data_IF_627950220412
#
_entry.id   IF_627950220412
#
_cell.length_a   1.000
_cell.length_b   1.000
_cell.length_c   1.000
_cell.angle_alpha   90.00
_cell.angle_beta   90.00
_cell.angle_gamma   90.00
#
_symmetry.space_group_name_H-M   'P 1'
#
loop_
_entity.id
_entity.type
_entity.pdbx_description
1 polymer ?
#
# COMPACT_ATOMS: atom_id res chain seq x y z
N UNK A 1 -7.13 -10.57 -23.13
CA UNK A 1 -7.67 -11.36 -21.83
C UNK A 1 -6.43 -10.46 -21.38
N UNK A 2 -6.03 -9.55 -20.46
CA UNK A 2 -4.48 -8.76 -20.01
C UNK A 2 -4.25 -8.77 -18.69
N UNK A 3 -3.17 -9.18 -18.30
CA UNK A 3 -2.47 -9.25 -16.70
C UNK A 3 -3.39 -8.77 -15.71
N UNK A 4 -4.45 -6.98 -16.32
CA UNK A 4 -5.09 -5.77 -15.39
C UNK A 4 -5.85 -7.02 -15.49
N UNK A 5 -6.48 -7.67 -16.38
CA UNK A 5 -7.96 -8.55 -15.80
C UNK A 5 -7.55 -9.29 -14.30
N UNK A 6 -6.55 -10.26 -14.87
CA UNK A 6 -6.33 -11.07 -13.72
C UNK A 6 -6.13 -10.35 -12.21
N UNK A 7 -5.37 -9.02 -12.34
CA UNK A 7 -5.28 -8.43 -10.92
C UNK A 7 -6.67 -8.16 -10.33
N UNK A 8 -7.25 -7.42 -11.66
CA UNK A 8 -8.92 -6.95 -10.95
C UNK A 8 -9.49 -7.83 -10.26
N UNK A 9 -9.45 -9.61 -10.56
CA UNK A 9 -9.92 -10.48 -9.78
C UNK A 9 -9.15 -10.76 -9.10
N UNK A 10 -8.16 -11.05 -8.95
CA UNK A 10 -7.16 -11.35 -7.25
C UNK A 10 -7.74 -10.06 -6.35
N UNK A 11 -7.63 -8.72 -6.47
CA UNK A 11 -8.20 -7.91 -6.00
C UNK A 11 -9.71 -7.93 -5.54
N UNK A 12 -10.68 -8.24 -5.86
CA UNK A 12 -11.69 -8.59 -6.09
C UNK A 12 -11.80 -9.26 -5.37
N UNK A 13 -11.17 -10.53 -4.42
CA UNK A 13 -11.26 -11.52 -3.39
C UNK A 13 -10.50 -11.65 -2.20
N UNK A 14 -10.12 -10.34 -2.03
CA UNK A 14 -9.02 -10.14 -0.67
C UNK A 14 -10.42 -9.86 0.37
N UNK A 15 -9.75 -10.21 1.15
CA UNK A 15 -11.24 -9.98 2.58
C UNK A 15 -10.30 -9.84 3.47
N UNK A 16 -8.95 -9.92 3.60
CA UNK A 16 -8.23 -9.68 5.19
C UNK A 16 -6.81 -9.40 4.85
N UNK A 17 -5.65 -8.92 5.96
CA UNK A 17 -4.52 -8.61 5.37
C UNK A 17 -3.62 -8.37 6.88
N UNK A 18 -2.36 -8.68 6.46
CA UNK A 18 -1.47 -8.65 7.53
C UNK A 18 -0.59 -7.16 7.15
N UNK A 19 -0.88 -6.39 8.39
CA UNK A 19 -0.07 -5.20 7.97
C UNK A 19 1.34 -4.84 8.99
N UNK A 20 2.10 -4.19 7.98
CA UNK A 20 3.81 -4.35 9.08
C UNK A 20 3.95 -3.11 8.74
N UNK A 21 4.72 -1.83 9.04
CA UNK A 21 5.50 -1.14 9.52
C UNK A 21 6.43 -1.10 10.15
N UNK A 22 7.72 -1.00 9.08
CA UNK A 22 9.04 -0.68 9.98
C UNK A 22 9.89 0.15 9.59
N UNK A 23 10.62 0.95 10.73
CA UNK A 23 11.80 1.63 10.39
C UNK A 23 12.78 0.93 9.86
N UNK A 24 13.33 1.43 8.96
CA UNK A 24 14.68 0.55 8.40
C UNK A 24 15.94 1.18 9.81
N UNK A 25 17.11 0.43 8.90
CA UNK A 25 18.12 0.89 9.86
C UNK A 25 18.71 2.65 9.55
N UNK A 26 18.73 3.35 8.89
CA UNK A 26 19.07 4.40 8.74
C UNK A 26 18.03 5.64 9.52
N UNK A 27 17.01 5.03 9.88
CA UNK A 27 15.86 5.83 10.00
C UNK A 27 16.34 5.86 11.50
N UNK A 28 15.62 7.59 12.26
CA UNK A 28 15.71 8.33 13.55
C UNK A 28 14.42 7.58 14.12
N UNK A 29 13.39 7.16 13.43
CA UNK A 29 11.90 7.04 14.14
C UNK A 29 11.91 5.37 14.18
N UNK A 30 11.73 5.24 15.22
CA UNK A 30 10.99 3.69 16.21
C UNK A 30 9.76 3.38 15.51
N UNK A 31 9.29 3.60 14.13
CA UNK A 31 7.98 3.20 13.58
C UNK A 31 8.18 1.84 13.50
N UNK A 32 7.47 1.11 14.52
CA UNK A 32 7.37 -0.59 14.25
C UNK A 32 5.87 -0.99 14.90
N UNK A 33 5.13 -1.50 13.80
CA UNK A 33 4.02 -1.81 14.22
C UNK A 33 3.53 -3.14 13.19
N UNK A 34 2.35 -3.75 14.01
CA UNK A 34 2.05 -4.75 12.88
C UNK A 34 0.42 -4.72 13.75
N UNK A 35 -0.37 -5.23 12.77
CA UNK A 35 -1.77 -5.78 12.74
C UNK A 35 -2.59 -6.60 11.75
N UNK A 36 -3.35 -6.62 12.00
CA UNK A 36 -4.35 -7.19 10.92
C UNK A 36 -5.24 -6.35 10.70
N UNK A 37 -5.70 -6.80 9.62
CA UNK A 37 -6.96 -6.23 8.59
C UNK A 37 -8.29 -6.76 8.18
N UNK A 38 -9.07 -6.36 8.25
CA UNK A 38 -10.40 -6.73 6.84
C UNK A 38 -10.43 -5.42 6.18
N UNK A 39 -11.03 -6.25 4.58
CA UNK A 39 -11.66 -5.15 3.49
C UNK A 39 -12.84 -5.23 3.58
N UNK A 40 -13.29 -4.39 2.64
CA UNK A 40 -14.96 -4.36 1.81
C UNK A 40 -14.45 -3.89 1.05
N UNK A 41 -14.46 -4.52 0.14
CA UNK A 41 -14.66 -4.09 -1.36
C UNK A 41 -15.51 -3.32 -2.16
N UNK A 42 -15.47 -2.30 -2.53
CA UNK A 42 -16.61 -1.80 -3.33
C UNK A 42 -16.28 -1.58 -4.76
N UNK A 43 -16.96 -1.85 -5.95
CA UNK A 43 -16.65 -1.68 -7.49
C UNK A 43 -17.20 -0.34 -8.00
N UNK A 44 -16.37 0.01 -8.69
CA UNK A 44 -17.11 1.98 -9.08
C UNK A 44 -16.92 1.67 -10.47
N UNK A 45 -17.19 1.16 -11.73
CA UNK A 45 -16.54 1.10 -12.86
C UNK A 45 -15.54 0.63 -13.56
N UNK A 46 -14.35 1.16 -13.10
CA UNK A 46 -12.75 0.38 -13.46
C UNK A 46 -12.54 0.98 -12.06
N UNK A 47 -12.98 0.61 -10.80
CA UNK A 47 -11.79 1.68 -9.45
C UNK A 47 -12.68 0.38 -8.88
N UNK A 48 -11.75 -0.39 -8.32
CA UNK A 48 -12.17 -1.05 -7.55
C UNK A 48 -11.65 -0.30 -5.25
N UNK A 49 -12.55 -0.03 -4.71
CA UNK A 49 -12.14 0.43 -3.37
C UNK A 49 -12.15 -0.24 -1.97
N UNK A 50 -10.76 -0.41 -1.08
CA UNK A 50 -10.84 -1.02 -0.17
C UNK A 50 -11.39 -0.36 0.65
N UNK A 51 -12.00 -0.58 1.46
CA UNK A 51 -12.33 0.21 2.71
C UNK A 51 -11.77 -0.91 4.28
N UNK A 52 -10.82 -0.59 4.33
CA UNK A 52 -10.18 -1.21 5.26
C UNK A 52 -10.12 -0.75 6.81
N UNK A 53 -10.30 -1.62 7.46
CA UNK A 53 -9.89 -1.49 9.24
C UNK A 53 -8.86 -2.11 9.72
N UNK A 54 -8.13 -1.44 10.15
CA UNK A 54 -6.82 -2.27 10.88
C UNK A 54 -6.98 -2.40 12.27
N UNK A 55 -6.36 -3.38 12.95
CA UNK A 55 -6.39 -3.48 14.44
C UNK A 55 -4.89 -3.74 14.59
N UNK A 56 -4.05 -2.46 15.05
CA UNK A 56 -2.43 -2.45 15.86
C UNK A 56 -2.60 -3.15 17.14
N UNK A 57 -1.54 -3.65 17.49
CA UNK A 57 -1.26 -4.40 18.59
C UNK A 57 -0.09 -3.57 19.06
N UNK A 58 0.10 -2.55 19.33
CA UNK A 58 0.67 -1.71 20.40
C UNK A 58 1.22 -2.12 21.26
N UNK A 59 1.98 -1.17 22.29
CA UNK A 59 2.55 -1.78 23.60
C UNK A 59 1.34 -1.18 24.52
N UNK A 60 1.11 0.47 24.44
CA UNK A 60 -0.12 0.51 25.72
C UNK A 60 -1.27 0.23 25.00
N UNK A 61 -1.53 -1.00 24.18
CA UNK A 61 -3.02 -1.35 23.69
C UNK A 61 -3.14 -1.27 22.65
N UNK A 62 -4.68 -1.81 22.27
CA UNK A 62 -4.58 -1.63 20.62
C UNK A 62 -5.02 -0.78 20.18
N UNK A 63 -5.21 -0.40 18.83
CA UNK A 63 -5.73 0.69 18.10
C UNK A 63 -6.17 0.05 17.13
N UNK A 64 -7.65 0.81 16.70
CA UNK A 64 -8.22 0.62 15.32
C UNK A 64 -8.29 1.74 14.68
N UNK A 65 -7.63 1.34 13.19
CA UNK A 65 -7.51 2.61 12.04
C UNK A 65 -8.49 1.70 11.48
N UNK A 66 -8.84 2.82 10.58
CA UNK A 66 -9.81 2.57 9.39
C UNK A 66 -8.84 3.34 7.81
N UNK A 67 -8.93 3.12 7.22
CA UNK A 67 -8.68 3.54 5.72
C UNK A 67 -8.97 3.08 4.43
N UNK A 68 -8.75 3.98 3.76
CA UNK A 68 -9.24 4.06 2.45
C UNK A 68 -8.30 4.09 1.14
N UNK A 69 -8.26 2.71 -0.06
CA UNK A 69 -7.50 3.04 -0.56
C UNK A 69 -7.98 2.90 -2.20
N UNK A 70 -7.76 3.52 -3.12
CA UNK A 70 -8.71 3.35 -4.59
C UNK A 70 -7.75 2.89 -5.52
N UNK A 71 -7.73 1.69 -6.28
CA UNK A 71 -7.35 0.97 -7.26
C UNK A 71 -7.73 0.95 -9.00
N UNK A 72 -7.31 2.02 -9.72
CA UNK A 72 -7.81 2.48 -10.93
C UNK A 72 -7.16 1.60 -11.96
N UNK A 73 -8.41 0.89 -12.51
CA UNK A 73 -7.86 -0.14 -13.87
C UNK A 73 -7.84 0.99 -15.02
N UNK A 74 -6.68 0.87 -15.97
CA UNK A 74 -6.54 1.05 -17.03
C UNK A 74 -5.90 -0.40 -18.26
N UNK A 75 -6.05 -0.08 -19.20
CA UNK A 75 -6.15 -1.01 -19.86
C UNK A 75 -4.33 -1.66 -19.73
N UNK A 76 -3.67 -0.62 -19.66
CA UNK A 76 -1.52 -0.88 -19.83
C UNK A 76 -1.40 -0.73 -18.04
N UNK A 77 -2.16 -0.36 -17.26
CA UNK A 77 -1.76 0.37 -15.94
C UNK A 77 -2.77 0.05 -15.16
N UNK A 78 -2.43 0.16 -13.66
CA UNK A 78 -2.79 0.51 -12.16
C UNK A 78 -2.62 1.76 -11.63
N UNK A 79 -3.33 2.65 -11.04
CA UNK A 79 -2.99 4.09 -10.53
C UNK A 79 -3.52 3.26 -8.82
N UNK A 80 -2.57 3.41 -8.19
CA UNK A 80 -3.00 4.03 -6.87
C UNK A 80 -3.26 5.25 -6.32
N UNK A 81 -4.70 5.40 -5.62
CA UNK A 81 -4.84 6.68 -5.08
C UNK A 81 -5.57 5.98 -3.64
N UNK A 82 -4.74 7.04 -2.38
CA UNK A 82 -5.13 7.13 -1.54
C UNK A 82 -6.28 8.50 -0.71
N UNK A 83 -6.90 8.16 0.22
CA UNK A 83 -7.76 8.67 0.75
C UNK A 83 -6.95 9.63 1.70
N UNK A 84 -6.77 11.15 1.78
CA UNK A 84 -6.19 11.75 2.54
C UNK A 84 -7.27 13.49 2.54
N UNK A 85 -7.19 13.27 3.91
CA UNK A 85 -8.07 15.01 4.62
C UNK A 85 -9.11 14.74 3.56
N UNK A 86 -9.83 13.90 3.18
CA UNK A 86 -11.34 13.62 3.02
C UNK A 86 -11.19 14.07 1.10
N UNK A 87 -10.14 13.63 0.62
CA UNK A 87 -9.72 13.75 -1.30
C UNK A 87 -8.86 12.56 -1.44
N UNK A 88 -8.86 11.84 -2.56
CA UNK A 88 -8.51 11.29 -3.03
C UNK A 88 -6.82 11.69 -3.87
N UNK A 89 -5.76 11.17 -3.14
CA UNK A 89 -4.95 11.37 -4.29
C UNK A 89 -4.26 10.86 -4.79
N UNK A 90 -3.03 10.56 -5.99
CA UNK A 90 -3.04 9.41 -6.72
C UNK A 90 -1.22 9.34 -6.08
N UNK A 91 -1.01 8.01 -5.56
CA UNK A 91 0.60 7.74 -5.39
C UNK A 91 1.38 7.29 -5.61
N UNK A 92 0.46 6.29 -7.23
CA UNK A 92 1.39 5.49 -7.77
C UNK A 92 1.16 5.08 -9.05
N UNK A 93 1.57 4.73 -9.97
CA UNK A 93 1.42 4.21 -11.74
C UNK A 93 2.12 3.12 -11.77
N UNK A 94 1.61 1.99 -11.62
CA UNK A 94 2.05 0.30 -12.05
C UNK A 94 1.63 0.05 -13.10
N UNK A 95 2.83 -0.05 -14.04
CA UNK A 95 2.53 -0.61 -15.93
C UNK A 95 2.31 -1.66 -15.67
N UNK A 96 1.32 -2.55 -16.05
CA UNK A 96 1.07 -3.60 -16.09
C UNK A 96 1.00 -4.65 -17.33
N UNK A 97 1.76 -3.65 -18.33
CA UNK A 97 2.06 -4.74 -19.53
C UNK A 97 3.63 -5.58 -19.73
N UNK A 98 4.11 -5.61 -18.82
CA UNK A 98 5.53 -6.65 -18.43
C UNK A 98 5.01 -7.73 -17.51
N UNK A 99 5.86 -9.29 -18.04
CA UNK A 99 5.79 -10.35 -17.22
C UNK A 99 5.70 -10.29 -15.67
N UNK A 100 6.46 -9.61 -15.69
CA UNK A 100 6.80 -9.62 -13.31
C UNK A 100 6.43 -8.10 -13.47
N UNK A 101 5.25 -8.55 -12.54
CA UNK A 101 4.76 -7.09 -12.14
C UNK A 101 5.36 -6.72 -10.48
N UNK A 102 6.16 -6.81 -10.47
CA UNK A 102 7.35 -5.83 -9.60
C UNK A 102 7.49 -4.43 -10.20
N UNK A 103 6.52 -3.63 -10.24
CA UNK A 103 6.61 -2.16 -10.27
C UNK A 103 7.01 -1.40 -9.44
N UNK A 104 7.72 -0.33 -9.89
CA UNK A 104 8.04 0.65 -8.32
C UNK A 104 8.07 1.96 -9.22
N UNK A 105 7.48 2.92 -8.72
CA UNK A 105 6.98 4.29 -9.24
C UNK A 105 7.43 4.89 -7.67
N UNK A 106 8.02 6.25 -8.31
CA UNK A 106 8.24 6.99 -7.08
C UNK A 106 7.29 7.83 -6.82
N UNK A 107 6.81 8.33 -5.66
CA UNK A 107 5.34 9.61 -5.61
C UNK A 107 6.67 10.59 -4.62
N UNK A 108 6.87 11.69 -5.62
CA UNK A 108 7.56 13.23 -4.95
C UNK A 108 6.48 13.85 -4.06
N UNK A 109 6.65 13.43 -3.18
CA UNK A 109 5.43 14.62 -1.94
C UNK A 109 6.69 14.79 -1.28
N UNK A 110 6.66 16.25 -1.47
CA UNK A 110 8.07 16.97 -0.41
C UNK A 110 6.97 16.71 1.41
N UNK A 111 7.62 16.95 2.04
CA UNK A 111 9.56 16.51 2.09
C UNK A 111 9.81 14.87 1.85
N UNK A 112 8.61 14.09 2.03
CA UNK A 112 9.01 12.41 2.00
C UNK A 112 9.02 11.90 0.16
N UNK A 113 9.95 11.08 -0.07
CA UNK A 113 9.63 10.59 -1.15
C UNK A 113 9.24 9.16 -0.82
N UNK A 114 8.06 8.62 -2.01
CA UNK A 114 7.77 7.56 -1.69
C UNK A 114 8.09 6.45 -3.02
N UNK A 115 8.10 5.41 -2.66
CA UNK A 115 8.46 3.86 -3.51
C UNK A 115 7.26 2.87 -3.25
N UNK A 116 6.23 2.83 -4.23
CA UNK A 116 5.76 1.60 -4.70
C UNK A 116 5.96 0.15 -4.86
N UNK A 117 5.72 -1.12 -4.41
CA UNK A 117 5.87 -2.02 -5.42
C UNK A 117 4.46 -2.84 -5.15
N UNK A 118 4.43 -3.43 -5.78
CA UNK A 118 3.27 -4.25 -6.19
C UNK A 118 3.20 -5.80 -6.66
N UNK A 119 3.04 -6.82 -5.51
CA UNK A 119 4.05 -8.31 -6.45
C UNK A 119 1.95 -8.81 -6.29
N UNK A 120 1.48 -9.52 -7.31
CA UNK A 120 0.12 -10.15 -7.17
C UNK A 120 0.72 -11.35 -7.38
N UNK A 121 0.30 -12.07 -6.38
CA UNK A 121 0.43 -13.97 -6.75
C UNK A 121 -1.03 -14.58 -6.72
N UNK A 122 -1.10 -15.77 -7.13
CA UNK A 122 -2.76 -15.94 -7.21
C UNK A 122 -3.14 -16.29 -5.71
N UNK A 123 -2.91 -16.46 -4.45
CA UNK A 123 -3.61 -16.89 -3.27
C UNK A 123 -2.81 -14.84 -2.56
N UNK A 124 -2.28 -14.32 -3.47
CA UNK A 124 -2.10 -13.19 -2.38
C UNK A 124 -1.58 -12.32 -2.98
N UNK A 125 -2.08 -10.36 -2.27
CA UNK A 125 -1.24 -9.41 -3.18
C UNK A 125 -0.06 -8.67 -2.08
N UNK A 126 0.71 -8.50 -2.22
CA UNK A 126 1.53 -7.82 -1.05
C UNK A 126 1.94 -6.36 -1.53
N UNK A 127 1.64 -5.31 -1.25
CA UNK A 127 1.58 -4.09 -2.00
C UNK A 127 2.69 -3.27 -0.37
N UNK A 128 3.32 -2.98 -1.11
CA UNK A 128 4.69 -2.08 -0.44
C UNK A 128 4.80 -0.58 -0.36
N UNK A 129 5.48 -0.17 0.56
CA UNK A 129 5.20 1.76 0.76
C UNK A 129 6.69 1.67 1.18
N UNK A 130 7.45 2.37 0.62
CA UNK A 130 8.78 3.03 0.80
C UNK A 130 8.82 4.61 1.43
N UNK A 131 9.34 5.05 2.30
CA UNK A 131 9.00 6.01 2.46
C UNK A 131 10.27 6.37 3.18
N UNK A 132 10.77 7.99 2.61
CA UNK A 132 11.97 8.27 2.90
C UNK A 132 12.20 10.15 3.02
N UNK A 133 12.66 10.36 3.68
CA UNK A 133 12.80 11.56 3.79
C UNK A 133 13.71 12.40 2.31
N UNK A 134 13.34 13.26 2.05
CA UNK A 134 14.70 13.96 0.68
C UNK A 134 15.39 14.54 1.44
N UNK A 135 16.99 13.81 1.22
CA UNK A 135 18.13 14.22 1.83
C UNK A 135 19.21 15.21 1.57
N UNK A 136 18.37 16.38 0.79
CA UNK A 136 19.38 17.16 0.81
C UNK A 136 19.33 18.51 1.36
N UNK A 137 19.01 18.08 2.64
CA UNK A 137 19.16 19.48 3.31
C UNK A 137 20.05 19.06 4.55
N UNK A 138 21.31 19.57 4.53
CA UNK A 138 22.25 18.97 5.64
C UNK A 138 21.53 19.65 7.35
N UNK A 139 21.13 20.54 7.07
CA UNK A 139 20.66 21.04 8.15
C UNK A 139 19.84 19.96 8.96
N UNK A 140 19.17 18.81 8.43
CA UNK A 140 18.32 18.21 9.11
C UNK A 140 18.63 16.76 8.80
N UNK A 141 20.29 16.61 9.39
CA UNK A 141 20.74 15.51 9.93
C UNK A 141 20.63 14.81 11.43
N UNK A 142 19.51 15.16 11.69
CA UNK A 142 18.73 14.39 12.39
C UNK A 142 17.56 13.92 12.56
N UNK A 143 17.35 14.07 11.68
CA UNK A 143 15.72 13.98 10.77
C UNK A 143 15.47 12.80 9.95
N UNK A 144 16.27 11.70 9.71
CA UNK A 144 16.27 10.68 8.37
C UNK A 144 15.01 9.83 9.24
N UNK A 145 13.64 9.73 8.07
CA UNK A 145 12.91 8.80 7.66
C UNK A 145 13.21 8.04 6.75
N UNK A 146 12.94 6.59 6.80
CA UNK A 146 13.62 5.49 6.06
C UNK A 146 12.27 4.49 6.52
N UNK A 147 11.06 4.16 6.56
CA UNK A 147 10.00 3.45 6.55
C UNK A 147 9.83 2.61 5.74
N UNK A 148 9.27 1.25 5.41
CA UNK A 148 8.44 0.57 5.01
C UNK A 148 7.35 -0.33 5.48
N UNK A 149 6.11 -0.07 5.03
CA UNK A 149 5.23 -0.32 4.89
C UNK A 149 4.35 -1.57 4.11
N UNK A 150 3.97 -2.73 4.71
CA UNK A 150 3.66 -3.76 3.83
C UNK A 150 2.13 -4.38 4.04
N UNK A 151 1.29 -4.68 3.18
CA UNK A 151 0.50 -4.82 3.22
C UNK A 151 0.02 -5.72 2.57
N UNK A 152 -0.21 -7.10 3.19
CA UNK A 152 -0.06 -8.54 2.66
C UNK A 152 -1.78 -9.06 2.70
N UNK A 153 -2.38 -9.05 1.44
CA UNK A 153 -3.35 -8.79 1.73
C UNK A 153 -4.03 -10.53 1.17
N UNK A 154 -5.01 -11.58 1.70
CA UNK A 154 -5.58 -12.57 1.33
C UNK A 154 -6.61 -12.95 1.12
N UNK A 155 -7.28 -13.93 0.20
CA UNK A 155 -8.45 -14.19 0.43
C UNK A 155 -9.24 -14.81 1.47
N UNK A 156 -10.66 -14.80 1.73
CA UNK A 156 -10.88 -15.70 2.45
C UNK A 156 -10.83 -16.94 2.04
N UNK A 157 -10.29 -17.99 2.63
CA UNK A 157 -9.40 -19.18 3.03
C UNK A 157 -10.91 -19.92 3.64
N UNK A 158 -12.02 -20.25 3.11
CA UNK A 158 -13.05 -21.03 3.45
C UNK A 158 -13.37 -22.23 2.81
N UNK A 159 -12.14 -23.33 3.97
CA UNK A 159 -11.52 -24.71 3.86
C UNK A 159 -12.05 -25.26 4.34
#
# INVERSE_FOLDING_TARGET
MGENERIYRIMLSMEKFEFESISLETSDMSWNSKGLGQIKTEVIENKIIFNETIELHEEFGDTELKDKKMWVFYEDKIEFWHLRNGSYQKIFTFLTDQEKIVLHKKYDGSPDLYQGGLTVLEDRLIFTIEIQNSNTDIHHENHRKKERITYTYFRNDKN
#
